data_IF_224846462615
#
_entry.id   IF_224846462615
#
_cell.length_a   1.000
_cell.length_b   1.000
_cell.length_c   1.000
_cell.angle_alpha   90.00
_cell.angle_beta   90.00
_cell.angle_gamma   90.00
#
_symmetry.space_group_name_H-M   'P 1'
#
loop_
_entity.id
_entity.type
_entity.pdbx_description
1 polymer ?
#
# COMPACT_ATOMS: atom_id res chain seq x y z
N UNK A 1 -20.92 8.00 10.27
CA UNK A 1 -20.53 6.93 8.97
C UNK A 1 -19.40 7.34 7.88
N UNK A 2 -19.82 8.36 7.52
CA UNK A 2 -18.94 8.67 6.25
C UNK A 2 -17.70 9.45 6.32
N UNK A 3 -17.39 9.98 7.64
CA UNK A 3 -16.07 10.69 8.08
C UNK A 3 -15.09 9.20 7.94
N UNK A 4 -15.54 8.62 8.53
CA UNK A 4 -14.56 7.02 8.64
C UNK A 4 -14.25 7.05 7.31
N UNK A 5 -15.18 6.86 6.59
CA UNK A 5 -15.04 6.20 5.28
C UNK A 5 -14.06 7.27 4.47
N UNK A 6 -14.14 8.24 4.35
CA UNK A 6 -13.79 9.77 3.92
C UNK A 6 -11.72 9.17 4.65
N UNK A 7 -11.44 9.43 5.89
CA UNK A 7 -10.79 8.86 6.42
C UNK A 7 -9.26 7.30 5.96
N UNK A 8 -10.81 6.55 5.98
CA UNK A 8 -10.12 4.94 5.32
C UNK A 8 -9.30 5.34 3.87
N UNK A 9 -9.75 6.75 2.72
CA UNK A 9 -9.44 6.68 1.64
C UNK A 9 -8.02 7.83 1.54
N UNK A 10 -7.83 7.87 3.13
CA UNK A 10 -6.46 9.25 3.32
C UNK A 10 -5.38 7.74 2.89
N UNK A 11 -4.42 8.37 1.87
CA UNK A 11 -3.15 7.84 1.59
C UNK A 11 -1.95 8.31 2.48
N UNK A 12 -1.36 7.93 3.02
CA UNK A 12 0.04 7.84 4.19
C UNK A 12 1.05 6.96 3.95
N UNK A 13 2.00 7.57 4.23
CA UNK A 13 3.31 6.91 4.57
C UNK A 13 4.19 7.24 5.24
N UNK A 14 4.73 6.63 6.53
CA UNK A 14 5.14 6.49 7.39
C UNK A 14 6.68 6.25 6.98
N UNK A 15 8.09 6.87 7.72
CA UNK A 15 9.26 6.07 8.17
C UNK A 15 9.23 6.03 9.59
N UNK A 16 8.32 6.09 10.37
CA UNK A 16 8.63 6.16 11.53
C UNK A 16 8.09 4.01 11.68
N UNK A 17 8.80 3.08 12.28
CA UNK A 17 8.38 2.04 12.67
C UNK A 17 7.17 1.54 13.82
N UNK A 18 7.24 3.01 14.70
CA UNK A 18 6.46 3.19 16.23
C UNK A 18 5.29 3.62 15.66
N UNK A 19 4.06 4.00 16.32
CA UNK A 19 2.87 4.19 16.24
C UNK A 19 3.04 6.09 15.99
N UNK A 20 2.70 6.76 15.25
CA UNK A 20 3.00 8.15 15.05
C UNK A 20 1.40 8.76 15.38
N UNK A 21 1.25 9.65 15.96
CA UNK A 21 -0.14 10.63 16.03
C UNK A 21 -0.05 11.53 15.19
N UNK A 22 -0.91 11.82 14.12
CA UNK A 22 -1.23 12.73 13.62
C UNK A 22 -2.29 13.95 13.79
N UNK A 23 -3.05 15.25 13.59
CA UNK A 23 -3.70 16.38 14.52
C UNK A 23 -4.27 16.66 13.38
N UNK A 24 -5.78 16.93 13.03
CA UNK A 24 -6.11 17.74 12.33
C UNK A 24 -7.23 18.67 13.06
N UNK A 25 -7.22 19.92 13.06
CA UNK A 25 -8.13 21.24 13.86
C UNK A 25 -8.05 21.80 13.03
N UNK A 26 -9.53 22.17 12.35
CA UNK A 26 -10.21 22.86 11.85
C UNK A 26 -11.52 24.10 12.60
N UNK A 27 -11.88 25.16 12.08
CA UNK A 27 -12.99 26.06 12.67
C UNK A 27 -13.88 26.91 11.45
N UNK A 28 -14.81 26.78 11.67
CA UNK A 28 -15.28 27.50 10.87
C UNK A 28 -16.19 27.12 9.76
N UNK A 29 -17.07 27.93 8.47
CA UNK A 29 -17.82 27.19 8.02
C UNK A 29 -16.16 26.73 6.56
N UNK A 30 -16.68 25.66 6.26
CA UNK A 30 -16.05 24.93 4.94
C UNK A 30 -15.66 23.91 4.48
N UNK A 31 -14.80 23.20 3.76
CA UNK A 31 -14.43 21.98 3.84
C UNK A 31 -12.87 22.11 4.52
N UNK A 32 -13.72 20.71 4.93
CA UNK A 32 -12.40 19.90 5.29
C UNK A 32 -11.43 19.07 4.73
N UNK A 33 -10.25 19.28 4.13
CA UNK A 33 -9.53 18.38 3.21
C UNK A 33 -8.33 17.74 3.77
N UNK A 34 -7.33 16.53 3.59
CA UNK A 34 -6.46 16.08 4.09
C UNK A 34 -5.02 16.74 4.24
N UNK A 35 -4.88 17.56 3.44
CA UNK A 35 -4.17 19.33 3.93
C UNK A 35 -4.62 19.68 4.83
N UNK A 36 -5.84 19.35 5.58
CA UNK A 36 -5.79 20.46 6.76
C UNK A 36 -4.48 19.20 8.06
N UNK A 37 -4.62 18.17 7.85
CA UNK A 37 -3.85 17.09 8.80
C UNK A 37 -2.49 17.70 9.42
N UNK A 38 -1.89 17.97 10.12
CA UNK A 38 -0.66 18.38 10.37
C UNK A 38 0.18 17.15 10.78
N UNK A 39 0.66 16.54 9.54
CA UNK A 39 1.62 15.38 9.85
C UNK A 39 2.77 16.09 10.27
N UNK A 40 3.83 15.05 11.75
CA UNK A 40 4.97 15.08 11.92
C UNK A 40 6.13 14.73 10.67
N UNK A 41 7.08 15.27 11.25
CA UNK A 41 8.33 15.09 10.32
C UNK A 41 8.28 13.30 10.26
N UNK A 42 8.61 12.87 9.24
CA UNK A 42 8.94 11.71 8.63
C UNK A 42 7.19 11.01 8.11
N UNK A 43 6.11 11.57 8.13
CA UNK A 43 5.15 11.31 7.81
C UNK A 43 4.33 11.70 6.69
N UNK A 44 3.84 11.41 5.67
CA UNK A 44 3.52 11.92 4.43
C UNK A 44 2.64 11.63 3.61
N UNK A 45 1.31 12.83 3.88
CA UNK A 45 0.10 12.57 2.87
C UNK A 45 -0.04 13.06 1.68
N UNK A 46 -0.62 11.64 0.95
CA UNK A 46 -0.20 11.63 -0.52
C UNK A 46 -1.56 12.40 -1.38
N UNK A 47 -2.65 12.26 -0.83
CA UNK A 47 -3.61 13.22 -1.40
C UNK A 47 -4.02 14.28 -0.31
N UNK A 48 -3.78 15.49 -0.72
CA UNK A 48 -4.19 16.77 -0.03
C UNK A 48 -5.38 17.06 -0.19
N UNK A 49 -6.03 16.86 -1.22
CA UNK A 49 -7.18 17.34 -1.82
C UNK A 49 -8.37 16.42 -1.35
N UNK A 50 -8.38 15.01 -0.74
CA UNK A 50 -8.93 14.25 -0.07
C UNK A 50 -10.18 15.48 0.63
N UNK A 51 -11.64 15.19 0.19
CA UNK A 51 -12.30 16.14 1.22
C UNK A 51 -12.68 15.00 2.11
N UNK A 52 -12.35 15.64 3.28
CA UNK A 52 -12.73 14.94 5.09
C UNK A 52 -14.19 14.84 5.24
N UNK A 53 -14.65 16.42 5.44
CA UNK A 53 -15.60 16.90 5.80
C UNK A 53 -16.18 17.88 5.40
N UNK A 54 -17.32 18.84 5.94
CA UNK A 54 -17.52 19.95 5.37
C UNK A 54 -18.53 20.79 6.94
N UNK A 55 -17.78 21.77 7.22
CA UNK A 55 -18.52 22.33 8.58
C UNK A 55 -19.38 23.43 8.47
N UNK A 56 -20.10 23.42 9.55
CA UNK A 56 -21.38 24.71 8.92
C UNK A 56 -21.00 25.60 10.02
N UNK A 57 -21.50 26.79 10.20
CA UNK A 57 -21.59 28.14 10.31
C UNK A 57 -20.47 28.26 11.93
N UNK A 58 -20.76 27.28 12.82
CA UNK A 58 -19.99 27.26 14.35
C UNK A 58 -19.67 26.29 14.27
N UNK A 59 -18.92 25.42 13.48
CA UNK A 59 -18.77 24.12 13.02
C UNK A 59 -17.17 24.29 13.73
N UNK A 60 -16.35 23.07 14.62
CA UNK A 60 -15.64 22.54 15.23
C UNK A 60 -15.33 21.30 14.84
N UNK A 61 -14.00 20.60 14.35
CA UNK A 61 -13.32 19.08 13.95
C UNK A 61 -12.13 19.15 14.53
N UNK A 62 -12.03 18.43 15.81
CA UNK A 62 -10.90 18.16 15.98
C UNK A 62 -11.01 16.68 16.30
N UNK A 63 -9.90 16.25 15.56
CA UNK A 63 -9.15 14.84 15.68
C UNK A 63 -8.15 14.26 15.98
N UNK A 64 -8.11 13.33 16.29
CA UNK A 64 -6.86 12.68 16.36
C UNK A 64 -6.36 11.38 15.87
N UNK A 65 -5.19 10.97 14.74
CA UNK A 65 -5.22 10.10 14.02
C UNK A 65 -3.77 9.20 14.52
N UNK A 66 -3.97 7.94 14.82
CA UNK A 66 -2.92 7.17 14.74
C UNK A 66 -2.61 6.79 13.62
N UNK A 67 -1.19 6.51 13.23
CA UNK A 67 -0.70 6.05 11.41
C UNK A 67 0.05 5.06 12.20
N UNK A 68 0.09 3.93 12.10
CA UNK A 68 0.73 2.52 12.13
C UNK A 68 1.47 2.35 10.72
N UNK A 69 2.39 1.23 10.89
CA UNK A 69 3.00 0.26 9.65
C UNK A 69 2.77 -0.86 9.73
N UNK A 70 2.65 -1.17 8.59
CA UNK A 70 1.76 -2.50 8.52
C UNK A 70 1.91 -3.37 7.22
N UNK A 71 1.61 -4.25 7.36
CA UNK A 71 1.30 -5.82 6.15
C UNK A 71 -0.21 -5.64 5.52
N UNK A 72 -0.90 -5.83 4.40
CA UNK A 72 -1.82 -6.49 3.74
C UNK A 72 -2.92 -5.43 4.44
N UNK A 73 -3.89 -6.27 5.42
CA UNK A 73 -5.13 -5.78 5.64
C UNK A 73 -5.57 -5.82 7.12
N UNK A 74 -5.69 -4.82 8.21
CA UNK A 74 -6.05 -5.50 9.74
C UNK A 74 -7.48 -5.08 9.77
N UNK A 75 -8.74 -5.68 10.03
CA UNK A 75 -9.83 -5.10 10.20
C UNK A 75 -10.01 -4.40 11.67
N UNK A 76 -11.04 -3.24 11.52
CA UNK A 76 -11.23 -2.45 12.83
C UNK A 76 -11.17 -3.47 14.47
N UNK A 77 -12.14 -4.71 13.92
CA UNK A 77 -12.22 -5.55 15.55
C UNK A 77 -10.22 -5.94 16.00
N UNK A 78 -9.65 -6.49 15.29
CA UNK A 78 -8.49 -6.38 15.48
C UNK A 78 -7.80 -5.46 16.01
N UNK A 79 -7.97 -4.33 15.33
CA UNK A 79 -7.41 -2.88 16.14
C UNK A 79 -7.92 -2.53 17.30
N UNK A 80 -9.06 -3.00 17.92
CA UNK A 80 -9.10 -3.10 19.36
C UNK A 80 -8.20 -3.89 20.28
N UNK A 81 -7.96 -2.55 21.20
CA UNK A 81 -7.07 -2.62 22.17
C UNK A 81 -7.67 -2.81 23.38
N UNK A 82 -7.56 -3.98 24.35
CA UNK A 82 -8.08 -4.54 25.21
C UNK A 82 -7.38 -3.08 25.96
N UNK A 83 -8.60 -2.26 27.39
CA UNK A 83 -8.06 -0.87 28.05
C UNK A 83 -7.91 0.17 26.90
N UNK A 84 -8.51 -0.05 25.66
CA UNK A 84 -8.25 1.26 24.93
C UNK A 84 -8.62 2.74 25.52
N UNK A 85 -8.51 4.04 25.41
CA UNK A 85 -9.22 5.34 25.83
C UNK A 85 -10.68 5.62 25.63
N UNK A 86 -11.12 5.92 26.22
CA UNK A 86 -12.80 6.52 25.93
C UNK A 86 -12.48 7.29 25.05
N UNK A 87 -13.66 7.56 23.38
CA UNK A 87 -13.57 7.92 22.65
C UNK A 87 -12.86 7.56 21.33
N UNK A 88 -11.69 6.61 21.81
CA UNK A 88 -10.76 6.05 20.43
C UNK A 88 -11.57 5.27 19.63
N UNK A 89 -11.85 5.72 18.30
CA UNK A 89 -12.72 4.79 17.52
C UNK A 89 -11.71 3.33 16.42
N UNK A 90 -11.74 2.51 16.74
CA UNK A 90 -10.97 1.44 15.55
C UNK A 90 -11.58 1.71 14.49
N UNK A 91 -10.73 1.32 13.30
CA UNK A 91 -10.72 1.71 11.96
C UNK A 91 -10.38 0.63 11.24
N UNK A 92 -10.83 0.11 10.04
CA UNK A 92 -9.99 -1.21 9.04
C UNK A 92 -8.21 -0.43 8.49
N UNK A 93 -7.35 -0.98 8.83
CA UNK A 93 -6.25 -0.52 8.41
C UNK A 93 -5.72 -1.30 7.50
N UNK A 94 -5.69 -0.61 5.92
CA UNK A 94 -5.84 -0.82 4.40
C UNK A 94 -3.82 -0.45 4.37
N UNK A 95 -3.08 -1.52 4.85
CA UNK A 95 -1.67 -1.03 4.70
C UNK A 95 -1.05 -1.23 3.45
N UNK A 96 -1.79 -1.99 2.91
CA UNK A 96 -1.37 -2.29 1.54
C UNK A 96 -1.47 -0.88 0.05
N UNK A 97 -0.54 -0.60 -0.31
CA UNK A 97 -0.33 0.65 -1.44
C UNK A 97 -0.93 0.17 -1.96
N UNK A 98 -1.23 -1.13 -2.87
CA UNK A 98 -1.67 -2.25 -3.83
C UNK A 98 -3.34 -2.01 -3.89
N UNK A 99 -4.27 -1.78 -4.48
CA UNK A 99 -5.78 -1.49 -4.41
C UNK A 99 -5.88 -2.73 -5.34
N UNK A 100 -5.38 -2.95 -6.54
CA UNK A 100 -6.36 -4.03 -6.95
C UNK A 100 -5.41 -5.01 -8.24
N UNK A 101 -5.12 -5.98 -7.92
CA UNK A 101 -4.80 -6.90 -8.95
C UNK A 101 -5.37 -7.61 -9.52
N UNK A 102 -5.33 -7.91 -11.03
CA UNK A 102 -5.91 -9.03 -12.32
C UNK A 102 -4.33 -9.37 -12.68
N UNK A 103 -4.51 -10.30 -13.61
CA UNK A 103 -3.76 -11.65 -14.23
C UNK A 103 -4.79 -12.39 -15.18
N UNK A 104 -3.86 -12.29 -16.48
CA UNK A 104 -4.21 -12.99 -17.56
C UNK A 104 -3.29 -14.29 -17.93
N UNK A 105 -3.25 -14.87 -18.79
CA UNK A 105 -2.00 -15.95 -19.17
C UNK A 105 -3.12 -16.15 -20.68
N UNK A 106 -2.01 -16.07 -21.25
CA UNK A 106 -2.77 -16.13 -22.78
C UNK A 106 -0.85 -16.70 -23.49
N UNK A 107 -1.69 -18.15 -24.54
CA UNK A 107 -0.73 -17.99 -25.17
C UNK A 107 0.40 -17.51 -26.32
N UNK A 108 1.38 -17.88 -26.28
CA UNK A 108 2.43 -17.28 -26.72
C UNK A 108 3.30 -18.27 -27.61
N UNK A 109 4.04 -17.79 -28.73
CA UNK A 109 5.21 -18.41 -29.63
C UNK A 109 6.03 -17.45 -29.65
N UNK A 110 7.08 -18.42 -29.19
CA UNK A 110 8.24 -17.97 -28.84
C UNK A 110 9.31 -18.72 -30.11
N UNK A 111 9.88 -18.36 -31.23
CA UNK A 111 10.17 -19.25 -32.25
C UNK A 111 9.79 -19.86 -32.69
N UNK A 112 10.03 -20.92 -32.99
CA UNK A 112 9.11 -22.22 -33.23
C UNK A 112 8.26 -22.89 -32.31
N UNK A 113 8.37 -22.66 -31.46
CA UNK A 113 7.81 -23.09 -29.95
C UNK A 113 6.13 -22.52 -29.71
N UNK A 114 5.03 -23.53 -29.59
CA UNK A 114 3.98 -22.53 -29.49
C UNK A 114 3.50 -22.72 -28.23
N UNK A 115 4.19 -23.44 -27.42
CA UNK A 115 3.38 -23.62 -25.66
C UNK A 115 4.07 -23.20 -24.77
N UNK A 116 4.89 -21.53 -25.05
CA UNK A 116 4.64 -21.03 -24.26
C UNK A 116 3.74 -20.25 -23.96
N UNK A 117 3.56 -19.49 -22.55
CA UNK A 117 3.00 -18.78 -21.72
C UNK A 117 3.13 -17.18 -21.44
N UNK A 118 2.39 -16.42 -21.86
CA UNK A 118 2.87 -14.60 -21.46
C UNK A 118 1.45 -14.38 -20.49
N UNK A 119 2.41 -14.36 -19.49
CA UNK A 119 1.55 -13.48 -18.20
C UNK A 119 2.16 -12.13 -18.51
N UNK A 120 0.35 -11.44 -18.17
CA UNK A 120 0.02 -10.43 -18.07
C UNK A 120 -0.57 -9.97 -16.98
N UNK A 121 0.02 -9.15 -16.06
CA UNK A 121 -0.14 -8.81 -14.54
C UNK A 121 -0.55 -7.07 -14.64
N UNK A 122 -2.09 -6.76 -14.55
CA UNK A 122 -2.18 -5.62 -13.99
C UNK A 122 -2.51 -5.32 -12.83
N UNK A 123 -1.72 -4.29 -12.05
CA UNK A 123 -1.36 -3.71 -11.02
C UNK A 123 -1.81 -2.12 -10.55
N UNK A 124 -3.04 -1.94 -9.97
CA UNK A 124 -3.24 -1.05 -9.60
C UNK A 124 -2.76 -0.45 -7.95
N UNK A 125 -2.36 0.83 -7.76
CA UNK A 125 -1.62 1.45 -6.35
C UNK A 125 -2.20 2.76 -6.56
N UNK A 126 -2.10 2.66 -4.77
CA UNK A 126 -2.52 4.30 -4.44
C UNK A 126 -1.47 5.00 -4.79
N UNK A 127 -1.42 6.51 -4.98
CA UNK A 127 -0.49 7.60 -4.75
C UNK A 127 0.80 7.47 -4.14
N UNK A 128 0.85 6.71 -2.76
CA UNK A 128 2.40 5.97 -2.09
C UNK A 128 3.16 5.71 -3.13
N UNK A 129 2.99 4.62 -3.48
CA UNK A 129 3.91 3.50 -4.22
C UNK A 129 3.40 3.63 -5.92
N UNK A 130 4.65 3.66 -6.93
CA UNK A 130 4.17 3.40 -8.06
C UNK A 130 4.23 1.97 -8.62
N UNK A 131 3.25 1.50 -9.54
CA UNK A 131 2.97 -0.22 -10.11
C UNK A 131 4.18 -0.86 -9.96
N UNK A 132 5.42 -0.18 -10.55
CA UNK A 132 6.37 -0.76 -10.96
C UNK A 132 7.27 -1.28 -9.85
N UNK A 133 7.37 0.00 -8.54
CA UNK A 133 8.01 -0.58 -7.33
C UNK A 133 7.61 -1.03 -6.77
N UNK A 134 6.04 -1.38 -6.10
CA UNK A 134 5.30 -2.63 -5.68
C UNK A 134 5.77 -3.62 -6.46
N UNK A 135 5.89 -4.20 -7.85
CA UNK A 135 6.05 -5.25 -8.50
C UNK A 135 7.22 -5.55 -8.28
N UNK A 136 8.43 -4.88 -8.14
CA UNK A 136 9.66 -4.74 -7.98
C UNK A 136 10.21 -5.43 -6.46
N UNK A 137 9.17 -4.42 -5.51
CA UNK A 137 8.90 -4.89 -3.94
C UNK A 137 8.40 -6.69 -4.14
N UNK A 138 7.48 -6.82 -4.72
CA UNK A 138 7.19 -8.53 -4.51
C UNK A 138 8.10 -9.46 -4.56
N UNK A 139 9.01 -9.07 -6.34
CA UNK A 139 9.91 -9.69 -6.66
C UNK A 139 10.86 -10.14 -5.89
N UNK A 140 11.36 -9.38 -4.91
CA UNK A 140 12.39 -9.02 -4.27
C UNK A 140 12.10 -10.43 -3.26
N UNK A 141 10.56 -9.56 -2.48
CA UNK A 141 9.83 -10.89 -1.45
C UNK A 141 10.06 -12.21 -1.72
N UNK A 142 9.64 -12.86 -2.91
CA UNK A 142 9.35 -13.98 -3.45
C UNK A 142 11.08 -14.97 -3.56
N UNK A 143 11.92 -14.25 -4.24
CA UNK A 143 13.08 -14.53 -4.15
C UNK A 143 13.64 -14.87 -3.04
N UNK A 144 13.29 -13.68 -1.92
CA UNK A 144 13.88 -13.89 -0.32
C UNK A 144 13.33 -15.64 -0.18
N UNK A 145 12.07 -15.31 -0.60
CA UNK A 145 11.43 -17.06 0.07
C UNK A 145 11.81 -17.67 -0.51
N UNK A 146 12.07 -17.87 -1.78
CA UNK A 146 12.23 -19.22 -2.46
C UNK A 146 13.91 -19.67 -2.44
N UNK A 147 14.67 -18.63 -1.37
CA UNK A 147 15.58 -18.91 -1.43
C UNK A 147 15.73 -19.48 -0.23
N UNK A 148 14.72 -19.21 0.69
CA UNK A 148 15.34 -20.86 2.44
C UNK A 148 15.14 -21.89 1.60
N UNK A 149 14.30 -22.14 0.09
CA UNK A 149 14.19 -23.57 -0.26
C UNK A 149 15.23 -23.89 -1.23
N UNK A 150 16.31 -22.77 -1.82
CA UNK A 150 17.66 -23.24 -2.92
C UNK A 150 18.38 -23.50 -2.07
N UNK A 151 18.32 -23.12 -0.44
CA UNK A 151 19.64 -23.29 0.84
C UNK A 151 19.72 -25.10 0.68
N UNK A 152 18.37 -25.43 0.80
CA UNK A 152 18.23 -26.95 0.75
C UNK A 152 18.98 -28.02 0.44
N UNK A 153 19.39 -27.67 -1.11
CA UNK A 153 20.45 -27.86 -1.83
C UNK A 153 20.92 -27.44 -3.18
N UNK A 154 22.17 -26.54 -3.26
CA UNK A 154 22.30 -25.85 -4.21
C UNK A 154 22.76 -26.06 -5.46
N UNK A 155 23.13 -27.73 -5.46
CA UNK A 155 23.49 -28.57 -6.68
C UNK A 155 21.85 -28.58 -7.40
N UNK A 156 20.89 -28.47 -6.87
CA UNK A 156 19.58 -29.09 -7.18
C UNK A 156 19.27 -28.81 -8.76
N UNK A 157 19.23 -29.55 -9.70
CA UNK A 157 18.64 -29.00 -11.02
C UNK A 157 17.46 -28.00 -11.59
N UNK A 158 17.74 -27.03 -11.86
CA UNK A 158 16.76 -25.84 -11.71
C UNK A 158 16.55 -25.90 -13.73
N UNK A 159 15.63 -25.07 -13.67
CA UNK A 159 14.96 -25.11 -15.16
C UNK A 159 15.65 -23.47 -15.38
N UNK A 160 16.42 -23.85 -16.85
CA UNK A 160 17.09 -22.53 -17.31
C UNK A 160 16.14 -21.28 -18.19
N UNK A 161 15.50 -20.43 -17.04
CA UNK A 161 15.21 -19.24 -17.64
C UNK A 161 15.29 -18.04 -19.08
N UNK A 162 16.45 -18.74 -19.76
CA UNK A 162 17.34 -17.92 -20.94
C UNK A 162 17.38 -16.59 -19.97
N UNK A 163 18.09 -15.40 -20.70
CA UNK A 163 18.37 -14.10 -20.31
C UNK A 163 17.04 -13.28 -19.98
N UNK A 164 17.76 -12.69 -18.98
CA UNK A 164 16.30 -11.20 -19.08
C UNK A 164 16.51 -10.32 -20.12
N UNK A 165 15.34 -9.76 -20.36
CA UNK A 165 15.22 -8.59 -21.34
C UNK A 165 16.37 -7.85 -20.85
N UNK A 166 16.76 -7.49 -20.41
CA UNK A 166 17.94 -6.64 -19.33
C UNK A 166 19.68 -7.04 -19.80
N UNK A 167 19.64 -8.35 -19.89
CA UNK A 167 20.55 -9.01 -20.02
C UNK A 167 20.58 -9.32 -21.13
N UNK A 168 19.56 -9.18 -22.50
CA UNK A 168 19.99 -9.72 -23.86
C UNK A 168 19.92 -8.12 -24.59
N UNK A 169 19.58 -7.28 -23.82
CA UNK A 169 19.78 -5.72 -24.21
C UNK A 169 21.24 -4.96 -23.72
N UNK A 170 21.56 -5.79 -22.82
CA UNK A 170 23.70 -5.58 -22.41
C UNK A 170 24.40 -6.11 -23.24
N UNK A 171 23.80 -7.60 -23.71
CA UNK A 171 24.65 -7.95 -24.59
C UNK A 171 24.49 -8.46 -26.11
N UNK A 172 23.87 -7.23 -26.67
CA UNK A 172 23.32 -6.65 -28.25
C UNK A 172 24.61 -5.49 -28.26
#
# INVERSE_FOLDING_TARGET
TDLILNIKQLVVSSEHDEPVVMYLRKQGPGLVTAADIAPPAGVEVHNPDLVLATLNGKGKLEMELTVERGRGYVSAVQNKQVGQEIGRIPVDSIYSPVLKVTYKVEATRVEQRTDFDKLIVDVETKQAMRPRDAMASAGKTLVELFGLARELNIDAEGIDMGPSPTDAALAA
#
